data_IF_940966540216
#
_entry.id   IF_940966540216
#
_cell.length_a   1.000
_cell.length_b   1.000
_cell.length_c   1.000
_cell.angle_alpha   90.00
_cell.angle_beta   90.00
_cell.angle_gamma   90.00
#
_symmetry.space_group_name_H-M   'P 1'
#
loop_
_entity.id
_entity.type
_entity.pdbx_description
1 polymer ?
#
# COMPACT_ATOMS: atom_id res chain seq x y z
N UNK A 1 -47.88 17.34 16.92
CA UNK A 1 -46.27 17.64 16.92
C UNK A 1 -45.39 17.49 17.98
N UNK A 2 -46.24 16.94 19.06
CA UNK A 2 -44.67 16.60 19.87
C UNK A 2 -44.67 15.45 20.36
N UNK A 3 -45.31 14.30 19.41
CA UNK A 3 -44.97 13.05 19.02
C UNK A 3 -43.46 12.85 18.52
N UNK A 4 -43.60 13.57 17.17
CA UNK A 4 -42.36 13.20 15.90
C UNK A 4 -41.14 13.96 16.94
N UNK A 5 -41.38 14.95 17.84
CA UNK A 5 -40.03 15.12 18.86
C UNK A 5 -39.80 14.24 19.48
N UNK A 6 -40.56 13.82 20.13
CA UNK A 6 -40.03 12.54 20.82
C UNK A 6 -39.35 11.49 20.22
N UNK A 7 -39.81 10.94 19.01
CA UNK A 7 -39.20 9.82 18.10
C UNK A 7 -37.66 10.54 17.80
N UNK A 8 -37.40 12.12 17.51
CA UNK A 8 -36.39 12.17 17.57
C UNK A 8 -35.37 12.32 18.47
N UNK A 9 -36.04 12.51 19.60
CA UNK A 9 -35.21 12.40 20.90
C UNK A 9 -34.41 11.09 20.79
N UNK A 10 -35.60 9.87 20.72
CA UNK A 10 -35.34 9.00 20.81
C UNK A 10 -33.92 8.11 20.05
N UNK A 11 -34.02 8.44 18.62
CA UNK A 11 -33.16 8.37 17.61
C UNK A 11 -31.62 8.97 17.76
N UNK A 12 -31.76 10.21 18.15
CA UNK A 12 -30.45 10.91 19.06
C UNK A 12 -30.07 9.93 20.22
N UNK A 13 -30.95 9.32 21.21
CA UNK A 13 -30.01 8.94 21.98
C UNK A 13 -29.64 7.61 21.45
N UNK A 14 -30.21 6.81 20.81
CA UNK A 14 -30.25 5.64 20.21
C UNK A 14 -28.45 5.80 19.78
N UNK A 15 -28.50 6.85 18.52
CA UNK A 15 -27.06 7.50 17.82
C UNK A 15 -26.04 7.35 19.00
N UNK A 16 -25.99 8.22 19.95
CA UNK A 16 -24.90 8.12 21.35
C UNK A 16 -24.67 6.91 22.25
N UNK A 17 -25.83 6.55 22.35
CA UNK A 17 -25.30 5.06 23.03
C UNK A 17 -24.73 4.09 21.99
N UNK A 18 -24.94 3.92 20.42
CA UNK A 18 -24.22 2.85 19.85
C UNK A 18 -22.45 3.64 19.24
N UNK A 19 -22.52 4.95 19.66
CA UNK A 19 -21.20 5.49 19.40
C UNK A 19 -20.42 5.30 20.86
N UNK A 20 -21.00 5.32 21.75
CA UNK A 20 -20.34 5.60 22.72
C UNK A 20 -20.16 3.91 22.74
N UNK A 21 -20.57 3.07 22.89
CA UNK A 21 -20.65 1.58 22.73
C UNK A 21 -19.28 1.36 22.14
N UNK A 22 -19.00 1.92 20.79
CA UNK A 22 -18.38 1.77 19.49
C UNK A 22 -16.57 2.23 20.36
N UNK A 23 -16.73 3.45 21.29
CA UNK A 23 -15.90 3.98 21.48
C UNK A 23 -15.20 3.27 22.64
N UNK A 24 -15.93 2.61 23.49
CA UNK A 24 -15.17 2.34 24.67
C UNK A 24 -14.75 0.87 23.72
N UNK A 25 -15.21 0.33 23.17
CA UNK A 25 -14.84 -0.80 22.05
C UNK A 25 -13.15 -0.59 21.48
N UNK A 26 -13.39 0.37 21.12
CA UNK A 26 -12.00 1.11 20.89
C UNK A 26 -10.87 1.36 21.94
N UNK A 27 -11.39 1.97 22.93
CA UNK A 27 -10.77 2.35 23.93
C UNK A 27 -10.36 0.75 24.67
N UNK A 28 -10.48 -0.18 24.78
CA UNK A 28 -10.16 -1.72 25.25
C UNK A 28 -9.34 -2.58 24.25
N UNK A 29 -9.17 -1.78 22.58
CA UNK A 29 -8.23 -2.45 22.20
C UNK A 29 -6.76 -2.30 22.84
N UNK A 30 -6.05 -2.98 22.63
CA UNK A 30 -4.34 -3.23 23.16
C UNK A 30 -3.47 -2.76 22.08
N UNK A 31 -2.62 -1.76 22.71
CA UNK A 31 -1.77 -1.09 20.99
C UNK A 31 -0.44 -1.61 21.42
N UNK A 32 -0.03 -1.01 20.38
CA UNK A 32 1.88 -1.68 20.73
C UNK A 32 2.24 -0.10 20.70
N UNK A 33 3.71 0.22 21.36
CA UNK A 33 4.41 1.23 21.32
C UNK A 33 4.87 1.46 19.65
N UNK A 34 4.98 2.76 19.52
CA UNK A 34 4.96 3.22 18.10
C UNK A 34 6.77 2.50 17.86
N UNK A 35 7.67 2.69 18.48
CA UNK A 35 9.19 2.15 18.49
C UNK A 35 9.02 0.82 17.86
N UNK A 36 8.25 -0.39 18.71
CA UNK A 36 7.70 -1.51 18.31
C UNK A 36 7.45 -2.38 16.69
N UNK A 37 6.38 -1.37 16.61
CA UNK A 37 5.32 -0.86 15.08
C UNK A 37 6.64 -0.45 14.33
N UNK A 38 7.23 0.65 14.11
CA UNK A 38 8.15 1.10 13.38
C UNK A 38 9.67 -0.36 12.98
N UNK A 39 10.10 -0.93 14.22
CA UNK A 39 11.14 -2.25 13.86
C UNK A 39 10.24 -3.09 13.15
N UNK A 40 9.19 -3.24 13.74
CA UNK A 40 8.24 -4.78 13.09
C UNK A 40 8.57 -4.12 11.24
N UNK A 41 8.07 -3.01 11.08
CA UNK A 41 7.99 -2.57 9.76
C UNK A 41 9.62 -2.87 9.52
N UNK A 42 10.26 -2.08 9.63
CA UNK A 42 11.42 -2.26 9.29
C UNK A 42 12.15 -3.90 8.96
N UNK A 43 11.97 -4.80 10.24
CA UNK A 43 12.36 -5.78 9.76
C UNK A 43 12.00 -6.45 9.21
N UNK A 44 10.41 -6.58 8.48
CA UNK A 44 9.52 -7.13 7.31
C UNK A 44 10.20 -6.79 6.45
N UNK A 45 10.67 -5.34 5.87
CA UNK A 45 11.11 -4.80 4.74
C UNK A 45 12.36 -5.82 4.43
N UNK A 46 13.28 -5.50 5.47
CA UNK A 46 14.28 -6.21 5.30
C UNK A 46 14.81 -7.38 5.02
N UNK A 47 13.86 -8.02 5.18
CA UNK A 47 13.77 -9.47 5.06
C UNK A 47 12.94 -10.15 3.70
N UNK A 48 11.79 -8.80 3.35
CA UNK A 48 11.17 -8.83 1.74
C UNK A 48 12.08 -8.40 1.26
N UNK A 49 12.30 -8.75 -0.06
CA UNK A 49 12.85 -8.52 -1.52
C UNK A 49 11.50 -7.47 -2.18
N UNK A 50 11.92 -6.33 -2.42
CA UNK A 50 11.48 -5.84 -3.74
C UNK A 50 12.27 -5.23 -4.72
N UNK A 51 11.67 -6.17 -5.92
CA UNK A 51 12.23 -5.57 -7.06
C UNK A 51 12.12 -4.56 -8.07
N UNK A 52 11.37 -4.26 -7.37
CA UNK A 52 11.16 -2.73 -8.10
C UNK A 52 11.91 -1.48 -7.37
N UNK A 53 13.51 -1.63 -6.48
CA UNK A 53 13.92 -0.82 -5.81
C UNK A 53 15.57 -1.71 -6.16
N UNK A 54 16.11 -1.75 -7.27
CA UNK A 54 17.10 -2.83 -7.56
C UNK A 54 18.58 -2.06 -7.19
N UNK A 55 17.72 -1.06 -6.18
CA UNK A 55 19.95 -0.73 -5.51
C UNK A 55 19.58 -2.12 -4.32
N UNK A 56 18.78 -2.13 -3.88
CA UNK A 56 18.75 -3.03 -2.45
C UNK A 56 18.60 -4.89 -3.04
N UNK A 57 17.73 -4.79 -3.84
CA UNK A 57 17.36 -5.88 -4.43
C UNK A 57 17.32 -5.80 -5.61
N UNK A 58 18.38 -6.91 -6.45
CA UNK A 58 18.58 -7.32 -8.11
C UNK A 58 17.72 -8.50 -7.74
N UNK A 59 16.40 -8.79 -8.99
CA UNK A 59 15.95 -9.76 -9.63
C UNK A 59 17.24 -10.24 -10.45
N UNK A 60 17.24 -11.69 -10.49
CA UNK A 60 17.86 -12.66 -11.56
C UNK A 60 17.34 -12.49 -12.47
N UNK A 61 18.68 -12.26 -13.80
CA UNK A 61 17.96 -11.58 -15.45
C UNK A 61 17.19 -13.05 -15.56
N UNK A 62 16.89 -14.18 -15.72
CA UNK A 62 16.40 -15.27 -15.64
C UNK A 62 14.61 -15.29 -14.96
N UNK A 63 14.69 -14.89 -14.29
CA UNK A 63 13.32 -14.61 -13.82
C UNK A 63 12.67 -13.15 -14.25
N UNK A 64 13.71 -12.31 -14.70
CA UNK A 64 12.92 -10.99 -15.45
C UNK A 64 12.64 -11.23 -16.50
N UNK A 65 11.15 -11.18 -16.55
CA UNK A 65 10.71 -11.48 -17.90
C UNK A 65 11.34 -10.44 -19.50
N UNK A 66 11.22 -8.94 -18.43
CA UNK A 66 11.82 -8.19 -19.01
C UNK A 66 13.59 -7.59 -19.66
N UNK A 67 13.98 -8.97 -18.75
CA UNK A 67 15.73 -8.37 -18.89
C UNK A 67 15.99 -9.01 -20.89
N UNK A 68 15.15 -10.10 -21.51
CA UNK A 68 15.50 -9.55 -22.77
C UNK A 68 15.37 -8.38 -23.78
N UNK A 69 14.59 -7.78 -23.10
CA UNK A 69 14.06 -6.19 -23.84
C UNK A 69 15.25 -5.47 -23.60
N UNK A 70 15.63 -5.04 -22.24
CA UNK A 70 17.12 -4.57 -21.61
C UNK A 70 17.98 -4.66 -22.51
N UNK A 71 18.18 -6.08 -23.01
CA UNK A 71 19.34 -6.61 -23.93
C UNK A 71 19.05 -5.87 -25.14
N UNK A 72 18.17 -6.17 -26.21
CA UNK A 72 17.25 -5.40 -27.44
C UNK A 72 17.89 -3.41 -26.94
N UNK A 73 17.48 -3.17 -25.83
CA UNK A 73 17.54 -1.58 -26.01
C UNK A 73 18.76 -1.20 -25.96
N UNK A 74 19.61 -1.43 -25.13
CA UNK A 74 21.49 -1.90 -24.75
C UNK A 74 22.21 -2.10 -26.48
N UNK A 75 21.46 -2.67 -27.14
CA UNK A 75 22.12 -3.36 -28.50
C UNK A 75 21.98 -2.25 -29.60
N UNK A 76 20.66 -1.73 -29.67
CA UNK A 76 19.99 -0.46 -30.32
C UNK A 76 20.41 0.71 -29.88
N UNK A 77 21.28 1.32 -28.69
CA UNK A 77 21.66 2.84 -28.84
C UNK A 77 23.53 2.41 -29.13
N UNK A 78 23.91 1.48 -29.56
CA UNK A 78 24.91 1.27 -30.03
C UNK A 78 25.31 0.82 -32.10
N UNK A 79 24.38 0.76 -32.61
CA UNK A 79 24.03 0.89 -33.76
C UNK A 79 23.03 2.04 -34.33
N UNK A 80 23.53 3.08 -33.91
CA UNK A 80 22.70 4.68 -34.39
C UNK A 80 23.38 5.04 -35.99
N UNK A 81 23.37 4.16 -37.06
CA UNK A 81 23.51 4.33 -38.43
C UNK A 81 22.34 3.83 -38.41
N UNK A 82 21.94 4.06 -39.71
CA UNK A 82 20.83 3.50 -40.41
C UNK A 82 19.56 3.64 -39.90
N UNK A 83 18.55 4.65 -40.06
CA UNK A 83 17.12 4.65 -39.99
C UNK A 83 16.52 4.30 -41.38
N UNK A 84 16.04 3.43 -41.30
CA UNK A 84 15.03 2.61 -42.51
C UNK A 84 13.55 3.52 -42.48
N UNK A 85 12.98 4.28 -43.47
CA UNK A 85 11.82 4.07 -44.02
C UNK A 85 11.31 3.38 -44.74
N UNK A 86 9.65 3.31 -44.21
CA UNK A 86 9.09 2.08 -44.89
C UNK A 86 8.53 2.63 -46.15
N UNK A 87 8.77 1.61 -47.73
CA UNK A 87 8.21 2.37 -48.24
C UNK A 87 7.01 1.21 -48.23
#
# INVERSE_FOLDING_TARGET
MADIESQIYIIKLKRMEALNTRLNDMLKRERIPASIASNLIVNFISETPDYLIPFNWTLPPDQNKFAKYKKLKNSKSRNKKDCCTIV
#
